data_IF_261495951352
#
_entry.id   IF_261495951352
#
_cell.length_a   1.000
_cell.length_b   1.000
_cell.length_c   1.000
_cell.angle_alpha   90.00
_cell.angle_beta   90.00
_cell.angle_gamma   90.00
#
_symmetry.space_group_name_H-M   'P 1'
#
loop_
_entity.id
_entity.type
_entity.pdbx_description
1 polymer ?
#
# COMPACT_ATOMS: atom_id res chain seq x y z
N UNK A 1 -16.97 6.55 -61.10
CA UNK A 1 -16.62 7.19 -59.89
C UNK A 1 -17.49 6.59 -58.89
N UNK A 2 -16.51 6.54 -57.96
CA UNK A 2 -16.52 5.79 -56.49
C UNK A 2 -17.71 6.90 -55.73
N UNK A 3 -18.80 6.26 -54.77
CA UNK A 3 -18.31 5.97 -53.45
C UNK A 3 -19.43 5.31 -52.50
N UNK A 4 -18.16 4.08 -51.82
CA UNK A 4 -18.64 3.17 -50.70
C UNK A 4 -18.79 3.57 -49.63
N UNK A 5 -20.53 2.86 -49.31
CA UNK A 5 -20.48 3.04 -47.44
C UNK A 5 -19.85 2.31 -47.01
N UNK A 6 -19.47 3.74 -46.24
CA UNK A 6 -18.48 3.07 -45.35
C UNK A 6 -19.33 2.59 -43.88
N UNK A 7 -19.30 1.73 -43.73
CA UNK A 7 -20.34 1.12 -42.36
C UNK A 7 -18.97 0.94 -40.91
N UNK A 8 -19.31 2.20 -40.27
CA UNK A 8 -18.25 2.60 -38.58
C UNK A 8 -18.73 1.64 -37.62
N UNK A 9 -18.13 0.68 -37.71
CA UNK A 9 -18.43 -0.50 -36.40
C UNK A 9 -17.78 0.29 -35.50
N UNK A 10 -18.55 0.57 -35.01
CA UNK A 10 -18.32 1.35 -33.48
C UNK A 10 -18.07 0.06 -32.77
N UNK A 11 -16.64 -0.54 -32.53
CA UNK A 11 -16.46 -1.21 -31.49
C UNK A 11 -16.43 -0.58 -30.56
N UNK A 12 -17.52 -1.11 -29.69
CA UNK A 12 -17.73 -0.65 -28.28
C UNK A 12 -16.70 -1.29 -27.73
N UNK A 13 -15.74 -0.39 -27.09
CA UNK A 13 -14.21 -0.99 -26.15
C UNK A 13 -15.38 -0.25 -24.49
N UNK A 14 -16.36 -0.91 -24.33
CA UNK A 14 -16.38 -0.83 -23.04
C UNK A 14 -15.22 -1.51 -22.23
N UNK A 15 -14.24 -0.31 -22.19
CA UNK A 15 -13.31 -0.65 -21.14
C UNK A 15 -14.11 0.33 -19.73
N UNK A 16 -14.50 -1.24 -19.33
CA UNK A 16 -14.46 -0.98 -17.95
C UNK A 16 -13.20 -1.46 -17.80
N UNK A 17 -12.62 -0.40 -17.14
CA UNK A 17 -11.81 -0.39 -16.01
C UNK A 17 -12.26 -0.02 -15.18
N UNK A 18 -12.20 -1.37 -14.48
CA UNK A 18 -11.79 -1.79 -13.84
C UNK A 18 -10.57 -1.63 -13.05
N UNK A 19 -10.57 -0.21 -11.66
CA UNK A 19 -9.09 0.17 -11.51
C UNK A 19 -8.54 -1.04 -10.95
N UNK A 20 -7.31 -1.70 -11.51
CA UNK A 20 -6.87 -2.65 -10.89
C UNK A 20 -6.17 -2.31 -9.78
N UNK A 21 -6.21 -2.61 -8.31
CA UNK A 21 -5.06 -2.01 -7.65
C UNK A 21 -3.63 -2.10 -8.22
N UNK A 22 -3.62 -0.48 -8.34
CA UNK A 22 -2.18 -0.29 -8.73
C UNK A 22 -1.23 -0.59 -7.31
N UNK A 23 0.03 -1.37 -7.61
CA UNK A 23 0.77 -1.36 -6.53
C UNK A 23 2.14 -0.77 -6.83
N UNK A 24 1.98 0.34 -7.06
CA UNK A 24 3.90 1.24 -7.26
C UNK A 24 4.45 1.61 -5.84
N UNK A 25 5.91 1.36 -6.63
CA UNK A 25 6.78 1.42 -5.19
C UNK A 25 6.68 2.88 -5.08
N UNK A 26 6.18 3.34 -3.92
CA UNK A 26 6.67 5.12 -3.37
C UNK A 26 6.75 5.29 -2.59
N UNK A 27 8.18 6.02 -2.61
CA UNK A 27 8.53 6.49 -3.40
C UNK A 27 9.94 6.37 -3.57
N UNK A 28 10.91 6.92 -4.50
CA UNK A 28 11.96 7.13 -4.86
C UNK A 28 12.85 7.68 -4.02
N UNK A 29 12.68 7.74 -2.65
CA UNK A 29 13.61 8.03 -1.69
C UNK A 29 14.48 6.83 -1.48
N UNK A 30 15.85 6.95 -1.46
CA UNK A 30 17.12 6.66 -0.53
C UNK A 30 16.74 6.29 0.98
N UNK A 31 15.71 5.88 0.91
CA UNK A 31 15.78 5.72 2.28
C UNK A 31 16.24 4.23 3.07
N UNK A 32 17.68 4.42 3.11
CA UNK A 32 18.34 3.37 3.57
C UNK A 32 17.63 2.06 4.81
N UNK A 33 16.77 2.27 4.54
CA UNK A 33 16.15 0.64 5.17
C UNK A 33 17.27 -0.24 5.66
N UNK A 34 17.28 -0.77 6.60
CA UNK A 34 18.48 -1.66 6.61
C UNK A 34 18.14 -2.84 6.23
N UNK A 35 18.85 -3.86 5.91
CA UNK A 35 18.48 -5.10 5.37
C UNK A 35 17.71 -5.85 6.40
N UNK A 36 18.33 -6.19 7.54
CA UNK A 36 17.61 -6.48 8.83
C UNK A 36 15.68 -6.08 8.87
N UNK A 37 15.80 -5.19 8.07
CA UNK A 37 14.13 -4.93 8.30
C UNK A 37 13.76 -5.11 7.26
N UNK A 38 14.13 -5.13 6.05
CA UNK A 38 13.44 -5.30 4.58
C UNK A 38 13.09 -6.83 4.69
N UNK A 39 14.61 -7.29 5.02
CA UNK A 39 13.96 -9.21 4.98
C UNK A 39 13.38 -9.50 6.32
N UNK A 40 12.87 -8.74 7.36
CA UNK A 40 11.80 -9.15 7.88
C UNK A 40 10.90 -10.17 7.40
N UNK A 41 10.19 -10.96 8.23
CA UNK A 41 9.22 -12.04 7.86
C UNK A 41 8.18 -11.02 7.29
N UNK A 42 7.27 -11.62 6.16
CA UNK A 42 6.32 -11.03 5.91
C UNK A 42 5.32 -10.64 6.88
N UNK A 43 4.66 -11.84 7.64
CA UNK A 43 3.72 -12.16 9.11
C UNK A 43 4.18 -10.97 10.02
N UNK A 44 5.21 -10.38 10.08
CA UNK A 44 5.88 -9.13 11.19
C UNK A 44 5.09 -7.75 10.22
N UNK A 45 5.85 -7.61 9.40
CA UNK A 45 4.87 -6.35 8.79
C UNK A 45 3.88 -6.52 8.63
N UNK A 46 2.77 -7.88 8.31
CA UNK A 46 1.23 -7.66 8.10
C UNK A 46 1.09 -7.69 9.51
N UNK A 47 1.50 -8.07 10.78
CA UNK A 47 0.79 -8.01 12.39
C UNK A 47 1.13 -6.35 12.92
N UNK A 48 1.90 -5.64 11.89
CA UNK A 48 2.41 -4.16 12.22
C UNK A 48 1.04 -3.58 11.67
N UNK A 49 0.58 -3.73 10.31
CA UNK A 49 -0.45 -3.27 9.88
C UNK A 49 -1.55 -4.03 10.23
N UNK A 50 -1.57 -4.83 10.77
CA UNK A 50 -3.10 -5.51 11.67
C UNK A 50 -3.54 -4.59 12.41
N UNK A 51 -2.35 -4.22 13.77
CA UNK A 51 -2.47 -3.40 14.72
C UNK A 51 -2.79 -2.16 14.35
N UNK A 52 -2.27 -1.33 13.36
CA UNK A 52 -2.81 -0.49 12.42
C UNK A 52 -3.81 0.14 12.11
N UNK A 53 -4.35 -1.12 11.28
CA UNK A 53 -6.24 -0.79 10.24
C UNK A 53 -6.83 -1.11 11.97
N UNK A 54 -6.80 -1.62 12.93
CA UNK A 54 -7.33 -1.94 13.87
C UNK A 54 -7.81 -0.48 14.69
N UNK A 55 -6.43 0.18 14.44
CA UNK A 55 -7.04 2.19 14.84
C UNK A 55 -7.12 3.14 14.12
N UNK A 56 -7.45 2.97 12.84
CA UNK A 56 -8.56 3.53 11.77
C UNK A 56 -9.97 3.39 12.13
N UNK A 57 -10.21 5.08 11.93
CA UNK A 57 -12.15 5.33 11.86
C UNK A 57 -12.21 4.92 10.82
N UNK A 58 -12.92 3.89 10.20
CA UNK A 58 -13.49 3.60 9.22
C UNK A 58 -14.65 4.09 8.65
N UNK A 59 -15.26 4.82 9.46
CA UNK A 59 -16.60 6.24 9.11
C UNK A 59 -15.79 7.34 8.39
N UNK A 60 -14.68 7.44 8.63
CA UNK A 60 -14.25 9.08 7.98
C UNK A 60 -14.03 8.82 6.58
N UNK A 61 -13.72 9.48 5.86
CA UNK A 61 -13.26 9.56 4.18
C UNK A 61 -11.78 10.15 4.34
N UNK A 62 -11.84 10.95 5.01
CA UNK A 62 -10.62 11.49 5.43
C UNK A 62 -9.47 11.03 5.75
N UNK A 63 -8.47 11.56 5.51
CA UNK A 63 -7.01 10.44 5.28
C UNK A 63 -6.46 10.35 6.65
N UNK A 64 -5.78 9.43 7.12
CA UNK A 64 -5.55 8.89 8.52
C UNK A 64 -4.46 8.39 8.88
N UNK A 65 -3.45 8.83 9.70
CA UNK A 65 -1.65 8.77 9.72
C UNK A 65 -1.83 7.64 10.73
N UNK A 66 -1.45 6.83 10.63
CA UNK A 66 -1.41 5.90 12.08
C UNK A 66 0.34 5.46 11.71
N UNK A 67 1.00 5.45 13.01
CA UNK A 67 2.26 4.92 13.07
C UNK A 67 2.56 3.56 13.90
N UNK A 68 3.35 2.46 13.71
CA UNK A 68 3.83 1.32 14.97
C UNK A 68 4.15 2.11 16.34
N UNK A 69 3.87 1.95 17.07
CA UNK A 69 4.40 2.21 18.18
C UNK A 69 5.98 1.92 18.59
N UNK A 70 6.97 2.45 19.09
CA UNK A 70 8.23 1.72 19.15
C UNK A 70 8.68 0.98 19.76
N UNK A 71 7.48 0.33 21.33
CA UNK A 71 7.49 -0.69 21.70
C UNK A 71 7.52 -2.38 20.83
N UNK A 72 6.55 -2.22 19.91
CA UNK A 72 6.58 -2.61 18.99
C UNK A 72 7.14 -2.87 17.71
N UNK A 73 7.97 -2.16 17.44
CA UNK A 73 9.01 -2.08 16.31
C UNK A 73 10.19 -3.05 16.18
N UNK A 74 10.67 -3.29 15.57
CA UNK A 74 12.08 -4.07 15.31
C UNK A 74 13.67 -3.05 15.01
N UNK A 75 14.63 -3.39 16.19
CA UNK A 75 15.53 -3.22 16.11
C UNK A 75 16.71 -3.58 14.92
N UNK A 76 16.99 -2.63 14.02
CA UNK A 76 17.87 -3.29 12.98
C UNK A 76 19.05 -2.97 13.39
N UNK A 77 20.17 -4.59 12.99
CA UNK A 77 21.29 -4.46 13.56
C UNK A 77 22.43 -3.81 12.77
N UNK A 78 22.06 -3.25 11.71
CA UNK A 78 23.43 -2.26 11.06
C UNK A 78 23.27 -0.67 11.83
N UNK A 79 22.05 -0.29 12.32
CA UNK A 79 21.87 0.80 12.54
C UNK A 79 21.40 0.84 14.01
N UNK A 80 21.04 -0.35 14.89
CA UNK A 80 20.65 0.21 15.84
C UNK A 80 19.09 1.18 16.06
N UNK A 81 18.64 1.34 15.41
CA UNK A 81 17.19 2.00 15.36
C UNK A 81 16.12 1.23 15.29
N UNK A 82 15.09 1.87 15.95
CA UNK A 82 13.68 0.73 15.96
C UNK A 82 13.14 1.40 14.68
N UNK A 83 12.92 0.39 13.78
CA UNK A 83 12.21 0.12 12.91
C UNK A 83 10.66 -0.16 13.21
N UNK A 84 9.47 0.42 11.99
CA UNK A 84 7.99 -0.43 12.26
C UNK A 84 7.36 0.20 10.73
N UNK A 85 5.83 0.41 10.76
CA UNK A 85 5.44 0.21 9.83
C UNK A 85 4.65 1.99 9.82
N UNK A 86 4.86 2.99 9.00
CA UNK A 86 3.41 3.83 8.77
C UNK A 86 2.31 3.36 7.97
N UNK A 87 0.97 3.50 8.41
CA UNK A 87 -0.18 3.13 7.62
C UNK A 87 -0.67 4.87 7.05
N UNK A 88 -1.47 5.10 6.05
CA UNK A 88 -2.19 5.99 5.41
C UNK A 88 -3.28 5.58 4.99
N UNK A 89 -3.90 5.63 5.26
CA UNK A 89 -5.83 5.16 4.65
C UNK A 89 -6.68 6.57 4.91
N UNK A 90 -6.98 6.35 3.76
CA UNK A 90 -8.11 7.33 2.85
C UNK A 90 -9.49 6.39 2.20
N UNK A 91 -10.85 6.82 2.91
CA UNK A 91 -11.98 6.11 2.61
C UNK A 91 -12.41 4.52 2.47
N UNK A 92 -11.17 3.80 2.76
CA UNK A 92 -11.21 2.16 3.09
C UNK A 92 -12.71 2.03 4.02
N UNK A 93 -13.38 1.02 3.33
CA UNK A 93 -14.32 0.64 4.14
C UNK A 93 -14.13 -0.24 5.11
N UNK A 94 -13.27 -1.14 5.62
CA UNK A 94 -13.32 -1.56 6.71
C UNK A 94 -12.06 -2.22 7.23
N UNK A 95 -11.82 -3.05 8.41
CA UNK A 95 -10.77 -3.46 8.72
C UNK A 95 -10.18 -4.66 7.49
N UNK A 96 -10.86 -5.29 7.48
CA UNK A 96 -10.83 -6.61 6.76
C UNK A 96 -9.89 -6.47 5.31
N UNK A 97 -10.68 -5.27 4.53
CA UNK A 97 -10.19 -4.70 3.35
C UNK A 97 -8.38 -3.44 3.75
N UNK A 98 -8.52 -3.33 4.68
CA UNK A 98 -7.45 -2.68 5.16
C UNK A 98 -5.92 -4.03 5.59
N UNK A 99 -6.13 -5.21 5.92
CA UNK A 99 -5.77 -6.27 6.56
C UNK A 99 -5.37 -7.19 5.12
N UNK A 100 -6.41 -7.43 3.85
CA UNK A 100 -6.14 -8.02 3.03
C UNK A 100 -4.88 -7.29 1.87
N UNK A 101 -5.47 -5.37 1.70
CA UNK A 101 -4.72 -5.04 1.10
C UNK A 101 -3.00 -5.21 1.54
N UNK A 102 -2.49 -4.88 3.42
CA UNK A 102 -1.74 -5.03 3.66
C UNK A 102 -0.73 -6.37 3.53
N UNK A 103 -1.78 -7.25 3.22
CA UNK A 103 -1.31 -8.79 3.25
C UNK A 103 -0.70 -9.01 1.40
N UNK A 104 -1.68 -8.09 0.95
CA UNK A 104 -1.35 -8.23 -1.17
C UNK A 104 0.41 -7.25 -1.02
N UNK A 105 0.48 -6.50 -0.14
CA UNK A 105 1.63 -5.32 -0.51
C UNK A 105 2.81 -5.36 -0.38
N UNK A 106 2.55 -5.97 1.44
CA UNK A 106 3.80 -6.09 1.97
C UNK A 106 4.44 -7.86 1.88
N UNK A 107 3.64 -8.60 0.98
CA UNK A 107 4.19 -10.04 0.87
C UNK A 107 5.54 -9.85 0.07
N UNK A 108 6.28 -11.24 -0.40
CA UNK A 108 7.63 -11.22 -0.77
C UNK A 108 8.17 -10.35 -2.22
N UNK A 109 7.39 -9.72 -2.88
CA UNK A 109 7.50 -8.39 -3.95
C UNK A 109 7.02 -7.35 -3.23
N UNK A 110 7.58 -6.92 -2.38
CA UNK A 110 7.44 -5.68 -1.70
C UNK A 110 8.38 -5.46 -1.91
N UNK A 111 8.15 -3.79 -2.71
CA UNK A 111 9.05 -2.63 -3.07
C UNK A 111 10.28 -2.08 -2.20
N UNK A 112 11.27 -2.90 -2.86
CA UNK A 112 12.62 -2.56 -2.46
C UNK A 112 13.22 -1.10 -1.11
N UNK A 113 12.42 -0.31 -1.70
CA UNK A 113 12.00 0.82 -0.23
C UNK A 113 11.67 0.43 0.86
N UNK A 114 11.27 -0.74 1.20
CA UNK A 114 9.92 -1.27 2.16
C UNK A 114 8.95 -0.33 2.49
N UNK A 115 8.45 0.40 1.41
CA UNK A 115 6.93 0.95 1.31
C UNK A 115 6.29 0.66 0.04
N UNK A 116 4.86 0.50 0.56
CA UNK A 116 4.14 -0.11 -0.71
C UNK A 116 2.78 0.62 -1.30
N UNK A 117 2.58 1.34 -1.98
CA UNK A 117 1.16 2.09 -2.11
C UNK A 117 0.92 1.10 -3.04
N UNK A 118 -1.02 1.31 -2.58
CA UNK A 118 -2.23 0.69 -3.15
C UNK A 118 -3.14 2.15 -3.79
N UNK A 119 -3.12 2.16 -4.80
CA UNK A 119 -4.13 2.51 -5.18
C UNK A 119 -5.71 1.84 -5.74
N UNK A 120 -6.55 2.12 -4.58
CA UNK A 120 -7.49 1.03 -4.49
C UNK A 120 -8.89 2.01 -4.69
N UNK A 121 -8.69 1.70 -6.48
CA UNK A 121 -10.19 2.50 -6.96
C UNK A 121 -10.33 4.03 -6.54
N UNK A 122 -11.21 5.22 -7.58
CA UNK A 122 -10.90 6.21 -7.67
C UNK A 122 -10.55 7.18 -6.54
N UNK A 123 -11.39 6.33 -5.18
CA UNK A 123 -11.35 7.89 -4.12
C UNK A 123 -10.32 6.84 -2.72
N UNK A 124 -10.21 5.42 -2.65
CA UNK A 124 -9.59 4.39 -1.89
C UNK A 124 -8.25 4.84 -2.00
N UNK A 125 -7.65 5.21 -0.76
CA UNK A 125 -6.02 5.01 -0.85
C UNK A 125 -5.10 4.45 0.25
N UNK A 126 -4.71 3.51 0.25
CA UNK A 126 -3.42 2.73 1.26
C UNK A 126 -2.01 2.98 0.83
N UNK A 127 -1.70 3.35 1.88
CA UNK A 127 0.22 3.60 1.64
C UNK A 127 0.42 2.71 3.06
N UNK A 128 1.31 1.93 3.19
CA UNK A 128 2.45 1.07 3.87
C UNK A 128 3.61 1.49 3.40
N UNK A 129 4.10 2.25 4.34
CA UNK A 129 5.37 2.71 4.59
C UNK A 129 6.96 2.33 5.73
N UNK A 130 7.56 1.64 5.62
CA UNK A 130 8.88 1.01 6.51
C UNK A 130 9.51 2.58 6.94
N UNK A 131 9.11 2.69 8.28
CA UNK A 131 9.40 3.87 9.10
C UNK A 131 11.09 3.67 10.33
N UNK A 132 11.95 4.49 10.17
CA UNK A 132 12.31 4.29 12.05
C UNK A 132 11.65 5.23 13.12
N UNK A 133 11.68 4.69 13.88
CA UNK A 133 10.53 4.84 15.10
C UNK A 133 11.36 6.00 15.96
N UNK A 134 12.79 5.83 16.47
CA UNK A 134 13.52 6.09 17.13
C UNK A 134 15.10 6.71 16.43
#
# INVERSE_FOLDING_TARGET
MQFSTAAFAFLGLALTASAADEKTCFPFQTNNVPKSITDLDVQVKVDWATKLCAQVNYSSVDAQSLTTDVADGVVATEDGKTYGLNLISVAVPNEQKCIDNAAATLGPDVCPSGGAFINLDSDEEEWFTIVALN
#
